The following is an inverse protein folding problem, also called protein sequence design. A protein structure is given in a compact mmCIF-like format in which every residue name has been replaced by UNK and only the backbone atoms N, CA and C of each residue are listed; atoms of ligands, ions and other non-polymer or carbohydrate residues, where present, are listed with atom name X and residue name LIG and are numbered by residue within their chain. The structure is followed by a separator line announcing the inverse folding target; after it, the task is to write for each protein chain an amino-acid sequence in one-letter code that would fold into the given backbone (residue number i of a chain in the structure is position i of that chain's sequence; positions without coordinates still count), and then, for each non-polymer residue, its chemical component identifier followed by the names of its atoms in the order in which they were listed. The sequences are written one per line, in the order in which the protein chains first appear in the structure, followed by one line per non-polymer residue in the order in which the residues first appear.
data_IF_647692162126
#
_entry.id   IF_647692162126
#
_cell.length_a   1.000
_cell.length_b   1.000
_cell.length_c   1.000
_cell.angle_alpha   90.00
_cell.angle_beta   90.00
_cell.angle_gamma   90.00
#
_symmetry.space_group_name_H-M   'P 1'
#
loop_
_entity.id
_entity.type
_entity.pdbx_description
1 polymer ?
#
# COMPACT_ATOMS: atom_id res chain seq x y z
N UNK A 1 -1.73 -13.37 28.13
CA UNK A 1 -1.27 -12.03 27.89
C UNK A 1 -2.36 -11.38 27.09
N UNK A 2 -2.73 -10.13 27.57
CA UNK A 2 -3.73 -9.65 27.00
C UNK A 2 -3.23 -9.02 25.90
N UNK A 3 -3.91 -9.04 24.65
CA UNK A 3 -3.74 -8.73 23.19
C UNK A 3 -2.63 -7.25 23.22
N UNK A 4 -1.35 -7.13 23.07
CA UNK A 4 -1.52 -5.15 23.01
C UNK A 4 -2.35 -4.78 22.01
N UNK A 5 -3.05 -4.46 22.50
CA UNK A 5 -4.23 -3.52 21.54
C UNK A 5 -3.24 -2.14 20.91
N UNK A 6 -2.83 -2.12 20.03
CA UNK A 6 -2.24 -1.27 19.17
C UNK A 6 -3.48 0.28 19.00
N UNK A 7 -2.76 1.06 19.37
CA UNK A 7 -3.27 2.16 19.27
C UNK A 7 -4.22 2.39 21.02
N UNK A 8 -4.03 1.77 22.09
CA UNK A 8 -4.30 1.73 23.35
C UNK A 8 -4.16 3.09 24.08
N UNK A 9 -2.88 3.96 23.53
CA UNK A 9 -2.53 4.76 24.50
C UNK A 9 -2.34 6.04 23.18
N UNK A 10 -2.10 7.60 23.75
CA UNK A 10 -1.84 8.65 22.66
C UNK A 10 -0.50 8.81 22.85
N UNK A 11 -0.15 8.74 20.97
CA UNK A 11 0.80 8.80 20.71
C UNK A 11 2.08 10.37 21.08
N UNK A 12 1.40 11.71 21.67
CA UNK A 12 1.59 12.39 22.09
C UNK A 12 1.74 12.43 23.72
N UNK A 13 1.11 12.14 24.20
CA UNK A 13 1.20 12.34 25.86
C UNK A 13 1.00 10.27 26.40
N UNK A 14 0.73 9.86 25.89
CA UNK A 14 1.05 8.10 26.22
C UNK A 14 -0.02 7.81 27.44
N UNK A 15 -1.10 8.82 27.52
CA UNK A 15 -2.48 8.63 28.09
C UNK A 15 -3.08 7.51 27.66
N UNK A 16 -3.67 6.45 28.24
CA UNK A 16 -4.70 5.12 27.67
C UNK A 16 -6.16 6.37 27.45
N UNK A 17 -6.54 5.76 26.39
CA UNK A 17 -7.97 6.18 25.51
C UNK A 17 -9.27 5.39 26.37
N UNK A 18 -9.86 6.27 26.54
CA UNK A 18 -11.28 5.44 27.59
C UNK A 18 -12.46 5.44 25.99
N UNK A 19 -12.40 4.56 25.33
CA UNK A 19 -13.21 4.39 24.23
C UNK A 19 -12.47 3.76 22.50
N UNK A 20 -13.29 3.13 21.93
CA UNK A 20 -12.70 2.61 20.64
C UNK A 20 -13.32 3.41 19.39
N UNK A 21 -14.02 4.43 19.66
CA UNK A 21 -14.31 5.37 18.53
C UNK A 21 -13.47 6.23 17.96
N UNK A 22 -13.55 6.63 16.97
CA UNK A 22 -12.60 7.47 15.84
C UNK A 22 -13.30 8.50 14.84
N UNK A 23 -12.37 9.64 15.06
CA UNK A 23 -11.47 9.99 15.66
C UNK A 23 -11.82 10.47 17.38
N UNK A 24 -10.57 10.31 18.41
CA UNK A 24 -10.40 10.45 19.39
C UNK A 24 -9.63 11.66 19.83
N UNK A 25 -10.13 12.22 20.88
CA UNK A 25 -9.48 13.16 21.33
C UNK A 25 -8.81 12.79 23.18
N UNK A 26 -7.66 13.09 23.17
CA UNK A 26 -6.84 12.56 24.66
C UNK A 26 -7.44 13.28 25.41
N UNK A 27 -8.04 12.93 26.94
CA UNK A 27 -8.63 13.43 28.02
C UNK A 27 -7.53 14.47 28.85
N UNK A 28 -5.93 14.22 28.37
CA UNK A 28 -5.22 14.73 29.25
C UNK A 28 -4.23 15.86 28.48
N UNK A 29 -4.13 15.78 27.09
CA UNK A 29 -3.24 16.64 26.36
C UNK A 29 -4.20 17.44 25.26
N UNK A 30 -5.26 17.35 24.90
CA UNK A 30 -6.33 17.23 24.21
C UNK A 30 -6.14 17.03 23.09
N UNK A 31 -5.02 16.79 22.60
CA UNK A 31 -4.38 16.28 21.37
C UNK A 31 -5.66 14.98 20.07
N UNK A 32 -5.97 15.56 19.12
CA UNK A 32 -6.93 14.49 18.01
C UNK A 32 -6.12 13.59 17.79
N UNK A 33 -5.98 12.25 17.71
CA UNK A 33 -5.96 11.10 17.00
C UNK A 33 -6.96 10.67 15.87
N UNK A 34 -6.23 10.37 14.47
CA UNK A 34 -7.26 9.92 13.77
C UNK A 34 -6.88 8.38 13.15
N UNK A 35 -7.60 7.45 12.76
CA UNK A 35 -7.48 6.18 12.00
C UNK A 35 -7.79 6.25 10.74
N UNK A 36 -6.71 6.39 9.45
CA UNK A 36 -7.11 6.49 8.39
C UNK A 36 -6.17 5.36 7.74
N UNK A 37 -7.22 5.12 6.39
CA UNK A 37 -6.33 4.13 5.52
C UNK A 37 -4.94 3.73 5.42
N UNK A 38 -4.29 2.93 5.40
CA UNK A 38 -2.98 3.30 4.65
C UNK A 38 -3.11 3.00 3.13
N UNK A 39 -2.39 3.95 2.09
CA UNK A 39 -2.25 4.17 1.08
C UNK A 39 -1.45 2.97 0.45
N UNK A 40 -1.74 2.24 -0.63
CA UNK A 40 -0.79 1.31 -0.67
C UNK A 40 -0.94 1.24 -2.72
N UNK A 41 0.53 1.53 -2.99
CA UNK A 41 0.59 1.52 -4.62
C UNK A 41 0.97 0.54 -5.15
N UNK A 42 0.09 -0.30 -6.51
CA UNK A 42 -0.07 -1.77 -6.82
C UNK A 42 0.12 -0.87 -8.22
N UNK A 43 1.17 -1.80 -9.05
CA UNK A 43 2.05 -1.97 -10.20
C UNK A 43 0.96 -2.81 -11.32
N UNK A 44 0.30 -2.17 -12.32
CA UNK A 44 0.38 -2.99 -13.26
C UNK A 44 0.95 -2.47 -14.74
N UNK A 45 1.88 -3.62 -14.97
CA UNK A 45 2.66 -3.55 -16.15
C UNK A 45 2.11 -4.97 -17.25
N UNK A 46 1.43 -4.08 -18.14
CA UNK A 46 1.25 -5.22 -19.18
C UNK A 46 2.85 -6.04 -19.80
N UNK A 47 3.09 -7.14 -20.12
CA UNK A 47 3.95 -7.56 -20.71
C UNK A 47 3.58 -8.31 -22.05
N UNK A 48 3.95 -8.10 -23.30
CA UNK A 48 3.39 -8.51 -24.13
C UNK A 48 4.60 -9.21 -25.09
N UNK A 49 4.21 -10.56 -25.15
CA UNK A 49 5.38 -11.66 -26.28
C UNK A 49 4.22 -11.93 -27.68
N UNK A 50 4.86 -13.40 -28.18
CA UNK A 50 4.18 -13.69 -29.46
C UNK A 50 2.82 -14.51 -29.15
N UNK A 51 2.59 -15.08 -27.69
CA UNK A 51 1.41 -15.67 -27.26
C UNK A 51 0.53 -14.80 -26.44
N UNK A 52 0.75 -13.63 -26.38
CA UNK A 52 -0.22 -12.20 -26.15
C UNK A 52 0.31 -11.34 -25.11
N UNK A 53 -0.88 -10.94 -24.60
CA UNK A 53 -0.50 -10.00 -23.39
C UNK A 53 -0.56 -10.36 -22.52
N UNK A 54 0.26 -10.53 -21.26
CA UNK A 54 0.13 -10.74 -19.49
C UNK A 54 0.44 -9.36 -18.75
N UNK A 55 0.25 -9.72 -17.21
CA UNK A 55 0.89 -8.39 -16.54
C UNK A 55 2.05 -9.31 -16.09
N UNK A 56 2.97 -8.41 -15.70
CA UNK A 56 4.10 -8.75 -14.55
C UNK A 56 3.84 -8.98 -13.05
N UNK A 57 4.18 -9.59 -12.77
CA UNK A 57 3.64 -10.84 -11.05
C UNK A 57 4.81 -11.40 -10.62
N UNK A 58 4.79 -11.00 -9.42
CA UNK A 58 6.20 -11.92 -8.64
C UNK A 58 5.89 -12.56 -7.75
N UNK A 59 6.56 -13.56 -6.88
CA UNK A 59 6.11 -14.67 -6.36
C UNK A 59 6.42 -14.20 -4.91
N UNK A 60 5.27 -13.92 -3.98
CA UNK A 60 5.58 -13.76 -2.45
C UNK A 60 6.19 -14.82 -1.85
N UNK A 61 7.59 -14.13 -0.83
CA UNK A 61 8.47 -14.54 -0.12
C UNK A 61 8.19 -14.95 1.40
N UNK A 62 6.81 -13.78 1.42
CA UNK A 62 6.56 -14.22 3.03
C UNK A 62 4.94 -14.63 3.40
N UNK A 63 4.97 -15.25 4.87
CA UNK A 63 3.44 -15.28 4.47
C UNK A 63 2.47 -13.95 5.27
N UNK A 64 1.27 -13.90 4.87
CA UNK A 64 0.33 -15.30 4.35
C UNK A 64 0.65 -15.29 2.63
N UNK A 65 0.67 -16.56 2.51
CA UNK A 65 0.19 -16.37 0.73
C UNK A 65 1.87 -17.33 0.08
N UNK A 66 2.68 -17.50 1.13
CA UNK A 66 3.94 -17.70 0.47
C UNK A 66 3.74 -18.85 -0.96
N UNK A 67 4.86 -18.56 -1.79
CA UNK A 67 4.70 -18.96 -2.78
C UNK A 67 3.71 -18.96 -3.94
N UNK A 68 2.33 -17.75 -3.51
CA UNK A 68 1.57 -17.64 -4.21
C UNK A 68 2.13 -15.76 -5.19
N UNK A 69 1.17 -16.26 -6.71
CA UNK A 69 0.91 -15.19 -7.13
C UNK A 69 0.93 -13.84 -6.43
N UNK A 70 1.34 -12.48 -6.84
CA UNK A 70 1.17 -10.83 -6.39
C UNK A 70 0.98 -10.33 -7.59
N UNK A 71 0.33 -9.03 -7.59
CA UNK A 71 1.08 -8.26 -8.39
C UNK A 71 2.08 -7.37 -7.29
N UNK A 72 2.86 -6.68 -8.50
CA UNK A 72 4.12 -5.48 -7.81
C UNK A 72 3.58 -4.27 -6.74
N UNK A 73 3.88 -4.35 -5.62
CA UNK A 73 3.36 -2.97 -4.72
C UNK A 73 3.78 -3.16 -3.04
N UNK A 74 3.60 -2.12 -2.55
CA UNK A 74 3.87 -1.79 -1.19
C UNK A 74 3.18 -0.17 -0.88
N UNK A 75 3.08 -0.16 0.48
CA UNK A 75 2.58 1.26 0.74
C UNK A 75 3.32 2.36 0.69
N UNK A 76 2.82 3.09 0.36
CA UNK A 76 3.17 4.94 0.38
C UNK A 76 3.85 5.22 1.04
N UNK A 77 4.81 5.82 1.18
CA UNK A 77 5.89 6.52 1.66
C UNK A 77 5.22 8.49 2.22
N UNK A 78 5.96 8.70 3.25
CA UNK A 78 5.15 10.21 3.91
C UNK A 78 5.81 11.18 2.94
N UNK A 79 4.63 11.90 2.02
CA UNK A 79 5.07 12.78 0.98
C UNK A 79 5.33 12.18 -0.54
N UNK A 80 5.27 11.04 -0.89
CA UNK A 80 5.82 10.61 -1.67
C UNK A 80 4.39 10.38 -2.81
N UNK A 81 4.60 10.64 -4.00
CA UNK A 81 3.67 10.87 -4.65
C UNK A 81 3.15 9.29 -5.22
N UNK A 82 1.96 9.20 -5.06
CA UNK A 82 0.99 7.67 -5.54
C UNK A 82 2.33 6.72 -7.03
N UNK A 83 2.31 7.90 -8.15
CA UNK A 83 3.09 7.27 -8.83
C UNK A 83 4.42 6.69 -8.90
N UNK A 84 4.94 7.24 -7.57
CA UNK A 84 6.37 7.24 -7.66
C UNK A 84 6.48 6.09 -6.49
N UNK A 85 5.26 6.08 -5.59
CA UNK A 85 5.57 5.06 -4.63
C UNK A 85 5.57 3.40 -6.09
N UNK A 86 4.19 3.42 -7.07
CA UNK A 86 4.61 2.54 -7.86
C UNK A 86 5.91 2.07 -8.76
N UNK A 87 6.42 3.10 -9.33
CA UNK A 87 7.04 2.50 -9.70
C UNK A 87 8.98 2.18 -8.73
N UNK A 88 8.46 2.81 -7.45
CA UNK A 88 9.69 2.21 -6.62
C UNK A 88 9.18 0.58 -6.23
N UNK A 89 8.14 0.57 -5.65
CA UNK A 89 7.59 -0.61 -5.58
C UNK A 89 8.01 -2.21 -7.13
N UNK A 90 7.76 -1.33 -7.88
CA UNK A 90 8.21 -2.09 -9.31
C UNK A 90 9.48 -2.80 -9.15
N UNK A 91 10.68 -1.46 -9.19
CA UNK A 91 11.89 -1.36 -9.07
C UNK A 91 12.25 -2.91 -8.12
N UNK A 92 11.97 -2.04 -6.96
CA UNK A 92 12.73 -3.09 -5.64
C UNK A 92 12.34 -4.92 -5.50
N UNK A 93 10.68 -4.93 -5.72
CA UNK A 93 10.83 -6.66 -5.96
C UNK A 93 10.80 -7.02 -7.57
N UNK A 94 11.14 -5.98 -8.57
CA UNK A 94 11.03 -6.98 -10.03
C UNK A 94 12.73 -6.72 -10.58
N UNK A 95 12.93 -5.45 -10.22
CA UNK A 95 14.17 -4.99 -10.85
C UNK A 95 14.20 -4.35 -12.15
N UNK A 96 12.28 -4.21 -12.50
CA UNK A 96 12.29 -2.96 -13.39
C UNK A 96 12.37 -1.61 -13.33
N UNK A 97 12.38 -0.69 -14.53
CA UNK A 97 12.68 0.37 -14.16
C UNK A 97 11.83 1.05 -15.39
N UNK A 98 10.84 2.26 -14.50
CA UNK A 98 10.13 2.88 -15.29
C UNK A 98 9.75 3.84 -14.60
N UNK A 99 9.74 5.56 -15.63
CA UNK A 99 9.00 6.79 -15.38
C UNK A 99 7.72 6.81 -15.00
N UNK A 100 7.51 7.49 -13.39
CA UNK A 100 6.47 8.07 -12.88
C UNK A 100 5.57 8.59 -13.45
N UNK A 101 6.01 9.59 -14.65
CA UNK A 101 4.97 10.35 -15.37
C UNK A 101 4.10 8.79 -16.41
N UNK A 102 4.84 8.35 -16.71
CA UNK A 102 4.06 6.89 -17.70
C UNK A 102 2.96 6.14 -17.17
N UNK A 103 2.91 6.78 -15.58
CA UNK A 103 2.18 5.61 -14.36
C UNK A 103 0.50 6.78 -14.50
N UNK A 104 -0.48 5.47 -15.29
CA UNK A 104 -1.95 6.51 -15.43
C UNK A 104 -2.58 5.57 -14.52
N UNK A 105 -3.75 6.27 -13.58
CA UNK A 105 -4.58 5.83 -12.76
C UNK A 105 -5.42 4.96 -13.52
N UNK A 106 -5.06 3.50 -13.14
CA UNK A 106 -6.31 2.55 -13.12
C UNK A 106 -7.37 2.74 -12.53
N UNK A 107 -7.57 2.57 -11.04
CA UNK A 107 -8.93 2.10 -10.72
C UNK A 107 -7.97 2.18 -8.87
N UNK A 108 -8.72 2.80 -8.25
CA UNK A 108 -8.50 2.81 -6.63
C UNK A 108 -10.01 1.95 -6.13
N UNK A 109 -9.54 1.09 -4.88
CA UNK A 109 -10.45 0.20 -4.49
C UNK A 109 -9.94 0.64 -2.64
N UNK A 110 -11.36 0.18 -1.73
CA UNK A 110 -10.80 -0.21 -0.53
C UNK A 110 -10.48 -1.86 -0.07
N UNK A 111 -9.90 -2.03 0.14
CA UNK A 111 -9.28 -3.56 0.55
C UNK A 111 -10.18 -4.00 1.80
N UNK A 112 -10.35 -5.18 2.18
CA UNK A 112 -10.99 -5.63 3.35
C UNK A 112 -9.91 -5.64 4.52
N UNK A 113 -8.68 -5.40 4.63
CA UNK A 113 -7.66 -4.86 5.60
C UNK A 113 -7.70 -3.48 6.13
N UNK A 114 -8.44 -2.81 5.49
CA UNK A 114 -8.49 -1.12 5.52
C UNK A 114 -7.19 -0.66 5.15
N UNK A 115 -6.78 -0.90 3.98
CA UNK A 115 -5.69 -0.28 3.21
C UNK A 115 -6.88 0.41 2.14
N UNK A 116 -6.20 1.68 1.41
CA UNK A 116 -6.62 1.73 0.31
C UNK A 116 -5.63 1.57 -1.04
N UNK A 117 -5.79 1.09 -1.65
CA UNK A 117 -5.21 0.47 -3.10
C UNK A 117 -5.56 1.32 -4.29
N UNK A 118 -4.05 1.61 -4.98
CA UNK A 118 -4.20 2.60 -5.58
C UNK A 118 -3.75 2.00 -6.92
N UNK A 119 -3.99 1.60 -7.73
CA UNK A 119 -3.63 0.62 -8.80
C UNK A 119 -3.18 1.53 -10.53
N UNK A 120 -1.86 1.62 -10.18
CA UNK A 120 -1.04 2.07 -11.01
C UNK A 120 -0.85 1.74 -12.79
N UNK A 121 -1.20 1.97 -13.94
CA UNK A 121 -0.88 0.84 -15.37
C UNK A 121 0.07 1.93 -15.46
N UNK A 122 1.06 1.14 -16.57
CA UNK A 122 2.11 1.27 -16.97
C UNK A 122 1.91 1.30 -18.63
N UNK A 123 2.55 1.88 -18.94
CA UNK A 123 2.91 1.42 -20.85
C UNK A 123 3.09 -0.13 -21.14
N UNK A 124 2.83 -0.70 -22.00
CA UNK A 124 2.80 -2.12 -22.77
C UNK A 124 4.34 -2.24 -22.75
N UNK A 125 4.89 -3.12 -22.36
CA UNK A 125 6.21 -3.63 -22.07
C UNK A 125 6.38 -4.71 -23.38
N UNK A 126 7.25 -4.74 -24.40
CA UNK A 126 7.67 -6.05 -25.31
C UNK A 126 8.47 -6.82 -24.31
N UNK A 127 8.12 -8.29 -24.48
CA UNK A 127 8.95 -9.10 -23.83
C UNK A 127 10.18 -9.82 -24.90
#
# INVERSE_FOLDING_TARGET
MPAHLRDSHCSTCGTLFDGDAWPRTCTACGAVTYRNPLPVAVALLPAQDEAGTGLVVITRTIEPALGGTALPGGFMDFGEDWREAVVRELREETGIHAPAADVALADAMSSPGGHLLLFGLLPTRPL
#
